data_IF_797222309544
#
_entry.id   IF_797222309544
#
_cell.length_a   1.000
_cell.length_b   1.000
_cell.length_c   1.000
_cell.angle_alpha   90.00
_cell.angle_beta   90.00
_cell.angle_gamma   90.00
#
_symmetry.space_group_name_H-M   'P 1'
#
loop_
_entity.id
_entity.type
_entity.pdbx_description
1 polymer ?
#
# COMPACT_ATOMS: atom_id res chain seq x y z
N UNK A 1 -3.09 23.25 -14.22
CA UNK A 1 -2.51 21.52 -13.04
C UNK A 1 -2.93 20.15 -14.03
N UNK A 2 -2.24 20.35 -15.08
CA UNK A 2 -2.39 18.66 -15.79
C UNK A 2 -1.10 17.66 -16.12
N UNK A 3 -0.36 18.04 -15.13
CA UNK A 3 0.87 17.41 -15.38
C UNK A 3 1.43 16.42 -14.42
N UNK A 4 0.85 15.81 -13.56
CA UNK A 4 1.24 15.04 -12.38
C UNK A 4 1.24 13.47 -12.85
N UNK A 5 0.01 13.34 -13.13
CA UNK A 5 -0.77 11.86 -14.23
C UNK A 5 0.38 11.54 -14.72
N UNK A 6 1.11 11.63 -15.17
CA UNK A 6 2.20 11.18 -16.48
C UNK A 6 3.23 10.27 -15.65
N UNK A 7 3.89 10.57 -14.51
CA UNK A 7 4.62 9.13 -13.90
C UNK A 7 4.47 8.22 -13.26
N UNK A 8 3.61 7.98 -13.23
CA UNK A 8 3.24 6.49 -12.56
C UNK A 8 2.99 5.48 -13.37
N UNK A 9 2.81 5.76 -15.09
CA UNK A 9 2.98 5.02 -15.76
C UNK A 9 4.23 4.42 -16.27
N UNK A 10 5.23 5.27 -16.45
CA UNK A 10 7.04 5.10 -16.82
C UNK A 10 8.13 4.35 -15.98
N UNK A 11 7.42 4.23 -14.51
CA UNK A 11 8.19 3.21 -13.49
C UNK A 11 7.95 1.92 -14.11
N UNK A 12 7.17 1.63 -14.79
CA UNK A 12 7.11 0.11 -15.20
C UNK A 12 7.24 -0.69 -16.36
N UNK A 13 8.29 0.88 -17.27
CA UNK A 13 9.40 -0.16 -18.29
C UNK A 13 10.92 0.10 -18.38
N UNK A 14 11.13 -0.16 -17.33
CA UNK A 14 12.59 -0.65 -17.47
C UNK A 14 12.86 -2.18 -16.66
N UNK A 15 12.00 -2.56 -18.04
CA UNK A 15 12.74 -4.05 -17.88
C UNK A 15 14.41 -4.11 -18.55
N UNK A 16 14.90 -3.79 -17.39
CA UNK A 16 16.41 -4.32 -18.01
C UNK A 16 16.60 -5.96 -18.25
N UNK A 17 16.97 -6.12 -19.24
CA UNK A 17 16.13 -7.29 -20.24
C UNK A 17 17.76 -8.03 -19.52
N UNK A 18 18.10 -8.33 -18.59
CA UNK A 18 19.11 -9.54 -18.36
C UNK A 18 18.23 -10.65 -18.47
N UNK A 19 18.15 -11.21 -19.90
CA UNK A 19 17.64 -12.68 -19.97
C UNK A 19 18.89 -13.70 -19.04
N UNK A 20 18.43 -13.99 -17.85
CA UNK A 20 19.10 -15.01 -17.16
C UNK A 20 18.88 -15.81 -17.77
N UNK A 21 19.20 -16.96 -18.64
CA UNK A 21 19.41 -17.86 -19.61
C UNK A 21 18.83 -19.10 -18.97
N UNK A 22 18.10 -19.25 -18.49
CA UNK A 22 17.58 -20.23 -17.53
C UNK A 22 17.69 -21.23 -17.93
N UNK A 23 19.23 -22.21 -17.38
CA UNK A 23 19.26 -23.30 -17.68
C UNK A 23 18.63 -25.15 -17.19
N UNK A 24 17.68 -25.15 -17.91
CA UNK A 24 17.22 -26.29 -17.10
C UNK A 24 17.58 -28.08 -17.94
N UNK A 25 18.52 -28.11 -16.89
CA UNK A 25 19.01 -29.51 -16.99
C UNK A 25 17.74 -30.44 -16.24
N UNK A 26 18.03 -31.68 -17.43
CA UNK A 26 16.90 -32.81 -17.61
C UNK A 26 17.55 -33.50 -16.43
N UNK A 27 17.02 -33.37 -15.12
CA UNK A 27 17.71 -34.45 -14.20
C UNK A 27 16.73 -35.97 -14.19
N UNK A 28 17.22 -36.78 -14.84
CA UNK A 28 16.78 -37.95 -15.14
C UNK A 28 16.75 -39.03 -13.23
N UNK A 29 15.96 -39.42 -12.21
CA UNK A 29 15.50 -40.07 -11.66
C UNK A 29 15.56 -41.17 -11.81
N UNK A 30 16.58 -42.33 -11.68
CA UNK A 30 16.08 -43.34 -11.85
C UNK A 30 14.99 -43.83 -10.75
N UNK A 31 15.23 -43.48 -9.37
CA UNK A 31 13.62 -43.80 -8.37
C UNK A 31 12.86 -43.98 -9.10
N UNK A 32 11.89 -44.26 -8.83
CA UNK A 32 9.93 -44.48 -8.73
C UNK A 32 9.44 -42.64 -7.95
N UNK A 33 8.51 -42.48 -8.38
CA UNK A 33 8.58 -40.66 -7.75
C UNK A 33 7.94 -41.49 -6.02
N UNK A 34 8.16 -40.57 -4.90
CA UNK A 34 8.27 -41.42 -3.72
C UNK A 34 6.75 -40.63 -3.70
N UNK A 35 5.47 -41.56 -3.00
CA UNK A 35 4.61 -41.72 -2.75
C UNK A 35 4.67 -41.09 -1.16
N UNK A 36 4.10 -40.19 -1.15
CA UNK A 36 3.91 -39.92 0.66
C UNK A 36 2.51 -40.08 1.36
N UNK A 37 2.65 -40.95 2.10
CA UNK A 37 0.94 -41.05 2.37
C UNK A 37 0.56 -39.79 3.19
N UNK A 38 -0.85 -39.70 2.75
CA UNK A 38 -1.87 -38.44 2.92
C UNK A 38 -1.82 -37.45 4.19
N UNK A 39 -1.94 -38.87 5.57
CA UNK A 39 -1.69 -38.46 6.66
C UNK A 39 -0.46 -38.16 6.75
N UNK A 40 0.67 -38.11 6.49
CA UNK A 40 1.96 -37.35 6.55
C UNK A 40 1.97 -36.29 6.09
N UNK A 41 1.49 -35.89 4.69
CA UNK A 41 1.43 -34.91 4.09
C UNK A 41 0.97 -33.94 4.37
N UNK A 42 -0.43 -34.07 5.34
CA UNK A 42 -1.11 -33.02 5.80
C UNK A 42 -0.25 -32.65 6.93
N UNK A 43 0.39 -33.41 8.11
CA UNK A 43 1.44 -33.01 8.79
C UNK A 43 2.58 -31.96 8.44
N UNK A 44 3.34 -32.55 7.27
CA UNK A 44 3.98 -31.75 6.59
C UNK A 44 3.23 -30.28 6.59
N UNK A 45 2.20 -30.65 6.03
CA UNK A 45 1.49 -29.17 5.20
C UNK A 45 1.28 -28.00 6.82
N UNK A 46 1.03 -28.42 7.48
CA UNK A 46 0.43 -27.88 9.24
C UNK A 46 1.71 -27.33 9.61
N UNK A 47 3.10 -28.42 9.76
CA UNK A 47 4.12 -27.60 10.08
C UNK A 47 4.91 -26.27 9.20
N UNK A 48 4.72 -26.63 7.68
CA UNK A 48 5.10 -25.30 6.67
C UNK A 48 4.20 -24.46 7.08
N UNK A 49 2.98 -24.27 7.25
CA UNK A 49 2.13 -23.25 7.77
C UNK A 49 2.27 -22.19 8.43
N UNK A 50 2.48 -23.34 9.99
CA UNK A 50 2.62 -23.04 11.04
C UNK A 50 4.23 -22.23 11.01
N UNK A 51 5.39 -22.88 10.52
CA UNK A 51 6.65 -22.25 10.48
C UNK A 51 6.85 -21.09 9.48
N UNK A 52 5.80 -21.40 8.73
CA UNK A 52 5.43 -19.86 8.14
C UNK A 52 4.41 -18.56 8.62
N UNK A 53 3.49 -18.67 9.59
CA UNK A 53 3.10 -18.01 10.08
C UNK A 53 4.06 -17.26 10.85
N UNK A 54 4.73 -18.57 11.85
CA UNK A 54 6.08 -17.81 12.92
C UNK A 54 7.12 -16.81 12.26
N UNK A 55 7.83 -17.52 10.94
CA UNK A 55 8.62 -16.51 10.60
C UNK A 55 7.64 -14.99 9.64
N UNK A 56 6.49 -14.92 9.44
CA UNK A 56 5.68 -13.87 8.95
C UNK A 56 5.86 -13.20 10.15
N UNK A 57 5.08 -13.65 11.47
CA UNK A 57 5.55 -12.90 12.83
C UNK A 57 6.20 -12.63 13.18
N UNK A 58 7.55 -12.56 13.15
CA UNK A 58 8.91 -12.54 13.25
C UNK A 58 9.47 -11.28 12.40
N UNK A 59 9.37 -11.19 11.53
CA UNK A 59 9.63 -10.67 10.16
C UNK A 59 8.47 -9.66 9.90
N UNK A 60 7.78 -9.65 10.30
CA UNK A 60 6.42 -8.62 10.60
C UNK A 60 7.14 -7.60 11.76
N UNK A 61 7.41 -8.08 12.58
CA UNK A 61 8.10 -7.45 14.31
C UNK A 61 9.51 -6.73 14.18
N UNK A 62 10.17 -7.53 13.03
CA UNK A 62 11.37 -7.28 13.28
C UNK A 62 12.28 -6.26 12.42
N UNK A 63 11.65 -5.23 11.71
CA UNK A 63 11.69 -3.74 11.15
C UNK A 63 11.35 -2.95 12.25
N UNK A 64 12.10 -2.43 12.86
CA UNK A 64 12.49 -1.65 13.93
C UNK A 64 12.58 0.08 13.18
N UNK A 65 11.85 -0.27 12.22
CA UNK A 65 11.99 1.45 11.77
C UNK A 65 10.74 2.08 11.90
N UNK A 66 10.59 3.34 12.61
CA UNK A 66 9.50 3.89 12.65
C UNK A 66 8.61 4.18 11.25
N UNK A 67 7.25 3.25 11.30
CA UNK A 67 6.29 3.23 10.32
C UNK A 67 6.04 4.37 9.99
N UNK A 68 6.15 4.76 8.65
CA UNK A 68 5.79 6.35 8.03
C UNK A 68 4.31 6.58 8.16
N UNK A 69 4.24 7.57 8.58
CA UNK A 69 2.69 8.53 8.76
C UNK A 69 2.60 9.40 7.39
N UNK A 70 1.27 9.25 6.56
CA UNK A 70 1.10 10.08 5.58
C UNK A 70 -0.28 11.12 5.98
N UNK A 71 -0.02 12.05 6.04
CA UNK A 71 -1.10 13.17 5.71
C UNK A 71 -1.74 13.20 4.58
N UNK A 72 -3.03 12.62 3.74
CA UNK A 72 -3.85 12.33 2.38
C UNK A 72 -4.82 13.56 3.13
N UNK A 73 -4.84 14.34 2.17
CA UNK A 73 -6.12 15.50 1.61
C UNK A 73 -6.53 14.95 0.23
N UNK A 74 -8.28 14.84 0.54
CA UNK A 74 -8.69 14.46 -0.39
C UNK A 74 -9.47 15.58 -1.50
N UNK A 75 -9.38 15.25 -2.92
CA UNK A 75 -9.93 17.14 -3.87
C UNK A 75 -11.56 16.69 -3.57
N UNK A 76 -12.43 15.55 -3.02
CA UNK A 76 -13.86 15.96 -2.47
C UNK A 76 -13.93 14.46 -1.73
N UNK A 77 -14.64 14.30 -0.95
CA UNK A 77 -14.80 13.66 0.53
C UNK A 77 -16.44 13.15 0.04
N UNK A 78 -17.23 12.53 -0.65
CA UNK A 78 -18.55 11.79 -1.04
C UNK A 78 -19.17 10.90 -0.07
N UNK A 79 -19.75 11.20 -0.08
CA UNK A 79 -20.56 10.93 1.22
C UNK A 79 -20.79 9.00 0.97
N UNK A 80 -20.10 8.15 -0.27
CA UNK A 80 -19.55 6.84 -0.46
C UNK A 80 -17.97 6.66 -0.08
N UNK A 81 -17.49 7.47 -0.15
CA UNK A 81 -15.99 7.65 -0.14
C UNK A 81 -15.97 7.69 2.02
N UNK A 82 -16.33 8.64 2.40
CA UNK A 82 -17.20 8.64 4.20
C UNK A 82 -17.44 7.49 4.70
N UNK A 83 -18.65 6.42 4.10
CA UNK A 83 -18.99 5.65 4.15
C UNK A 83 -18.60 4.34 4.14
N UNK A 84 -17.28 4.31 3.18
CA UNK A 84 -16.18 3.35 3.14
C UNK A 84 -14.97 3.26 4.28
N UNK A 85 -15.14 4.43 4.31
CA UNK A 85 -14.04 4.66 5.32
C UNK A 85 -14.33 4.63 6.82
N UNK A 86 -15.65 4.75 7.23
CA UNK A 86 -16.11 4.71 8.47
C UNK A 86 -16.72 3.06 8.58
N UNK A 87 -16.86 2.35 7.35
CA UNK A 87 -17.99 0.84 7.66
C UNK A 87 -16.92 0.28 7.06
N UNK A 88 -15.90 0.33 6.21
CA UNK A 88 -15.13 -0.42 5.19
C UNK A 88 -14.48 -1.71 6.08
N UNK A 89 -15.03 -3.17 5.53
CA UNK A 89 -13.94 -3.87 6.48
C UNK A 89 -13.01 -4.42 6.46
N UNK A 90 -12.14 -3.45 5.12
CA UNK A 90 -10.57 -3.61 5.76
C UNK A 90 -10.17 -2.69 6.73
N UNK A 91 -10.43 -1.79 7.02
CA UNK A 91 -9.92 -0.76 7.92
C UNK A 91 -11.13 -1.47 9.30
N UNK A 92 -11.68 -2.03 9.13
CA UNK A 92 -12.15 -2.46 10.75
C UNK A 92 -11.74 -3.01 12.00
N UNK A 93 -10.81 -3.71 11.41
CA UNK A 93 -9.34 -4.03 12.44
C UNK A 93 -8.84 -3.06 13.54
N UNK A 94 -7.93 -1.92 12.55
CA UNK A 94 -7.43 -0.72 13.03
C UNK A 94 -8.54 0.51 13.64
N UNK A 95 -9.63 0.37 13.13
CA UNK A 95 -10.64 1.25 13.41
C UNK A 95 -11.20 0.26 15.59
N UNK A 96 -11.60 -0.88 15.95
CA UNK A 96 -11.69 -1.52 17.08
C UNK A 96 -10.10 -1.32 17.52
N UNK A 97 -8.87 -1.81 17.28
CA UNK A 97 -8.11 -1.42 17.71
C UNK A 97 -7.60 -0.06 18.21
N UNK A 98 -8.04 0.91 18.29
CA UNK A 98 -8.06 2.22 18.21
C UNK A 98 -8.93 2.66 19.27
N UNK A 99 -9.97 1.91 19.35
CA UNK A 99 -11.30 2.23 20.20
C UNK A 99 -10.93 1.34 21.60
N UNK A 100 -10.49 0.49 21.19
CA UNK A 100 -9.99 -0.59 22.36
C UNK A 100 -8.85 -0.05 23.18
N UNK A 101 -8.18 1.10 22.93
CA UNK A 101 -7.42 1.19 23.09
C UNK A 101 -7.88 2.59 23.59
N UNK A 102 -8.80 2.97 23.49
CA UNK A 102 -9.67 4.39 24.14
C UNK A 102 -9.20 5.59 23.62
N UNK A 103 -8.47 5.51 22.37
CA UNK A 103 -8.75 6.22 21.35
C UNK A 103 -9.49 6.67 20.29
N UNK A 104 -9.70 8.47 19.79
CA UNK A 104 -10.81 8.38 18.61
C UNK A 104 -10.45 7.95 17.56
N UNK A 105 -10.64 7.65 16.31
CA UNK A 105 -10.02 7.09 15.11
C UNK A 105 -10.17 8.81 14.29
N UNK A 106 -11.66 9.32 15.03
CA UNK A 106 -12.28 10.30 13.99
C UNK A 106 -12.11 11.52 15.21
N UNK A 107 -11.46 12.39 14.30
CA UNK A 107 -11.24 13.71 15.77
C UNK A 107 -12.82 14.36 15.70
N UNK A 108 -12.91 14.52 17.02
CA UNK A 108 -13.91 15.35 17.29
C UNK A 108 -14.16 16.77 16.39
N UNK A 109 -12.99 17.21 16.68
CA UNK A 109 -13.19 18.96 16.61
C UNK A 109 -12.91 18.98 14.83
N UNK A 110 -12.09 18.60 14.05
CA UNK A 110 -11.89 18.63 12.50
C UNK A 110 -13.16 17.87 11.58
N UNK A 111 -13.45 16.29 12.27
CA UNK A 111 -13.80 15.56 11.43
C UNK A 111 -12.70 14.64 10.94
N UNK A 112 -11.55 15.03 10.76
CA UNK A 112 -10.52 14.08 10.27
C UNK A 112 -10.70 12.78 10.60
N UNK A 113 -9.88 12.00 9.84
CA UNK A 113 -10.07 10.21 10.22
C UNK A 113 -8.21 10.38 10.21
N UNK A 114 -8.12 9.12 11.62
CA UNK A 114 -6.85 8.94 11.88
C UNK A 114 -6.98 7.52 11.88
N UNK A 115 -5.84 6.58 11.02
CA UNK A 115 -6.15 5.40 10.67
C UNK A 115 -4.49 4.63 10.91
N UNK A 116 -4.03 4.44 12.11
CA UNK A 116 -2.26 4.04 12.71
C UNK A 116 -2.48 3.36 13.61
N UNK A 117 -1.29 2.77 14.17
CA UNK A 117 -1.65 1.87 15.06
C UNK A 117 -1.58 2.74 16.70
N UNK A 118 -2.56 2.20 17.17
CA UNK A 118 -2.62 2.23 18.81
C UNK A 118 -1.10 2.58 19.56
N UNK A 119 -0.02 1.99 19.06
CA UNK A 119 1.04 3.00 19.87
C UNK A 119 1.48 4.13 19.54
N UNK A 120 1.18 4.21 17.91
CA UNK A 120 1.48 5.62 17.59
C UNK A 120 0.71 7.24 17.71
N UNK A 121 -0.62 6.54 17.81
CA UNK A 121 -1.35 7.52 18.20
C UNK A 121 -1.04 9.02 18.48
N UNK A 122 -0.74 8.99 19.84
CA UNK A 122 -0.24 10.02 20.69
C UNK A 122 0.43 11.08 20.14
N UNK A 123 1.90 9.83 19.51
CA UNK A 123 2.43 10.76 18.92
C UNK A 123 2.24 11.67 17.30
N UNK A 124 1.63 10.56 17.17
CA UNK A 124 0.72 11.28 15.40
C UNK A 124 0.20 12.51 16.12
N UNK A 125 -1.13 12.71 16.66
CA UNK A 125 -1.89 13.57 17.12
C UNK A 125 -0.85 15.12 17.44
N UNK A 126 0.34 14.84 18.52
CA UNK A 126 1.28 15.97 18.54
C UNK A 126 1.91 16.73 17.79
N UNK A 127 1.89 15.48 16.35
CA UNK A 127 2.79 15.96 15.07
C UNK A 127 2.01 16.44 14.17
N UNK A 128 0.65 16.15 14.33
CA UNK A 128 -0.50 16.83 13.46
C UNK A 128 -0.79 18.41 13.52
N UNK A 129 -1.08 19.08 12.27
CA UNK A 129 -1.21 20.60 12.36
C UNK A 129 -2.89 21.02 12.88
N UNK A 130 -2.64 21.90 13.51
CA UNK A 130 -4.13 22.28 13.97
C UNK A 130 -4.99 23.00 12.89
N UNK A 131 -5.08 22.49 12.00
CA UNK A 131 -6.24 22.84 11.12
C UNK A 131 -6.33 21.63 9.83
N UNK A 132 -6.72 20.43 10.53
CA UNK A 132 -7.09 19.69 10.08
C UNK A 132 -8.75 19.29 9.72
N UNK A 133 -9.23 19.16 8.21
CA UNK A 133 -10.53 19.03 7.98
C UNK A 133 -11.15 17.82 8.07
N UNK A 134 -12.72 17.65 7.50
CA UNK A 134 -13.30 16.39 7.08
C UNK A 134 -12.66 15.56 5.77
N UNK A 135 -11.27 16.17 5.24
CA UNK A 135 -11.17 15.74 4.20
C UNK A 135 -9.79 15.11 4.08
N UNK A 136 -9.17 14.95 5.13
CA UNK A 136 -7.73 14.52 5.71
C UNK A 136 -8.03 13.04 6.34
N UNK A 137 -7.37 12.60 5.85
CA UNK A 137 -6.78 11.31 6.52
C UNK A 137 -5.36 10.91 7.21
N UNK A 138 -4.95 10.70 7.93
CA UNK A 138 -4.26 10.25 8.04
C UNK A 138 -3.82 8.64 8.55
N UNK A 139 -3.12 8.34 7.56
CA UNK A 139 -2.58 6.67 7.66
C UNK A 139 -1.32 6.48 7.78
N UNK A 140 -0.92 5.36 8.82
CA UNK A 140 0.42 4.80 8.54
C UNK A 140 0.41 3.55 7.19
N UNK A 141 1.68 4.25 6.77
CA UNK A 141 2.05 3.60 5.57
C UNK A 141 1.98 1.83 5.22
N UNK A 142 1.89 1.03 6.48
CA UNK A 142 1.76 0.04 6.15
C UNK A 142 0.61 -0.40 6.33
N UNK A 143 -0.58 0.71 6.73
CA UNK A 143 -2.05 0.46 6.49
C UNK A 143 -2.74 1.11 5.45
N UNK A 144 -2.09 1.71 4.10
CA UNK A 144 -2.02 2.31 3.46
C UNK A 144 -3.02 1.44 2.34
N UNK A 145 -2.43 -0.32 2.23
CA UNK A 145 -2.63 -1.49 1.38
C UNK A 145 -4.45 -1.91 1.88
N UNK A 146 -4.80 -1.60 3.11
CA UNK A 146 -6.17 -1.70 3.74
C UNK A 146 -6.65 -0.84 3.35
N UNK A 147 -6.47 0.67 3.35
CA UNK A 147 -7.13 1.63 2.64
C UNK A 147 -7.24 1.57 1.20
N UNK A 148 -6.86 0.91 0.49
CA UNK A 148 -6.69 0.79 -1.08
C UNK A 148 -7.72 -0.22 -1.14
N UNK A 149 -7.73 -1.55 -0.52
CA UNK A 149 -8.88 -2.32 -0.54
C UNK A 149 -10.20 -1.42 -0.54
N UNK A 150 -10.16 -1.10 1.01
CA UNK A 150 -12.09 -0.27 1.09
C UNK A 150 -11.99 0.59 -0.66
N UNK A 151 -11.30 1.24 -1.02
CA UNK A 151 -11.28 2.05 -2.07
C UNK A 151 -11.87 1.43 -3.07
N UNK A 152 -11.14 0.31 -3.56
CA UNK A 152 -11.53 -0.79 -4.60
C UNK A 152 -12.97 -1.07 -4.78
N UNK A 153 -13.44 -1.53 -3.68
CA UNK A 153 -15.07 -1.84 -3.14
C UNK A 153 -16.14 -0.35 -3.28
N UNK A 154 -15.61 0.91 -3.81
CA UNK A 154 -16.17 1.93 -4.05
C UNK A 154 -16.10 2.34 -5.65
N UNK A 155 -15.16 1.58 -6.18
CA UNK A 155 -14.49 1.89 -7.82
C UNK A 155 -16.08 1.22 -8.48
N UNK A 156 -16.45 1.86 -9.49
CA UNK A 156 -17.81 1.75 -10.32
C UNK A 156 -17.38 0.38 -11.32
N UNK A 157 -17.84 -0.12 -12.15
CA UNK A 157 -17.69 -0.65 -13.00
C UNK A 157 -16.82 0.26 -14.10
N UNK A 158 -17.39 1.50 -14.07
CA UNK A 158 -16.37 2.55 -15.20
C UNK A 158 -15.45 3.41 -14.59
N UNK A 159 -15.20 2.59 -13.31
CA UNK A 159 -13.25 2.43 -13.34
C UNK A 159 -12.87 3.65 -12.53
N UNK A 160 -13.80 4.29 -11.71
CA UNK A 160 -13.51 5.44 -10.91
C UNK A 160 -14.59 5.73 -9.58
N UNK A 161 -13.74 6.28 -8.74
CA UNK A 161 -14.18 6.75 -7.79
C UNK A 161 -15.02 7.95 -7.89
N UNK A 162 -15.95 8.23 -7.77
CA UNK A 162 -16.80 9.46 -8.01
C UNK A 162 -16.29 10.98 -8.31
N UNK A 163 -14.82 10.78 -8.82
CA UNK A 163 -14.20 12.51 -9.00
C UNK A 163 -14.16 12.25 -7.42
N UNK A 164 -13.14 11.77 -6.66
CA UNK A 164 -12.28 11.65 -5.37
C UNK A 164 -10.98 10.57 -5.38
N UNK A 165 -10.20 11.75 -5.36
CA UNK A 165 -8.61 11.23 -5.24
C UNK A 165 -7.95 11.72 -4.26
N UNK A 166 -6.50 11.55 -3.80
CA UNK A 166 -5.75 11.98 -3.22
C UNK A 166 -5.19 12.93 -3.41
N UNK A 167 -5.28 14.12 -3.44
CA UNK A 167 -4.98 15.83 -4.17
C UNK A 167 -3.76 16.39 -3.42
N UNK A 168 -3.35 15.76 -2.34
CA UNK A 168 -1.97 16.32 -2.01
C UNK A 168 -1.57 14.94 -0.27
N UNK A 169 -0.57 14.74 -0.81
CA UNK A 169 0.05 13.44 0.54
C UNK A 169 1.75 14.31 0.98
N UNK A 170 1.38 14.37 2.31
CA UNK A 170 2.50 14.53 3.14
C UNK A 170 2.51 13.94 4.52
N UNK A 171 4.16 13.36 3.90
CA UNK A 171 4.85 12.67 4.98
C UNK A 171 4.63 13.71 6.37
N UNK A 172 4.08 13.18 7.54
CA UNK A 172 3.90 13.89 8.99
C UNK A 172 5.74 13.37 9.67
N UNK A 173 6.07 14.21 10.33
CA UNK A 173 7.58 13.93 10.79
C UNK A 173 7.05 13.49 12.48
N UNK A 174 6.78 12.27 12.71
CA UNK A 174 6.58 11.89 14.16
C UNK A 174 8.02 11.62 14.94
N UNK A 175 8.59 12.20 15.77
CA UNK A 175 9.64 12.41 16.20
C UNK A 175 9.23 11.14 17.21
N UNK A 176 9.26 9.84 17.15
CA UNK A 176 9.61 8.66 18.04
C UNK A 176 10.71 8.81 19.28
N UNK A 177 10.21 9.84 20.28
CA UNK A 177 11.23 9.23 21.80
C UNK A 177 11.15 7.77 21.73
N UNK A 178 11.08 7.34 21.42
CA UNK A 178 12.24 5.64 21.81
C UNK A 178 13.01 6.28 22.63
N UNK A 179 12.26 6.04 23.69
CA UNK A 179 13.06 6.13 25.02
C UNK A 179 14.21 5.44 24.98
N UNK A 180 15.24 5.58 24.62
CA UNK A 180 16.48 5.52 24.87
C UNK A 180 16.63 5.63 26.44
N UNK A 181 16.07 5.02 27.02
CA UNK A 181 16.28 5.05 28.51
C UNK A 181 17.71 4.88 28.32
N UNK A 182 18.70 5.39 28.68
CA UNK A 182 20.12 5.86 29.27
C UNK A 182 19.12 5.29 30.52
N UNK A 183 19.68 3.91 30.52
CA UNK A 183 20.51 3.16 31.19
C UNK A 183 21.72 3.72 31.70
N UNK A 184 21.58 4.35 32.84
CA UNK A 184 22.47 5.51 33.42
C UNK A 184 23.54 3.94 33.68
N UNK A 185 24.46 3.64 33.26
CA UNK A 185 25.50 3.09 33.54
C UNK A 185 26.10 4.06 34.56
N UNK A 186 25.78 3.94 35.78
CA UNK A 186 26.82 4.33 36.88
C UNK A 186 27.59 3.45 36.93
N UNK A 187 28.50 4.31 37.09
CA UNK A 187 30.63 3.86 36.20
C UNK A 187 30.75 3.19 37.67
N UNK A 188 30.43 2.14 38.10
CA UNK A 188 31.81 1.12 38.75
C UNK A 188 32.73 0.96 37.85
N UNK A 189 33.53 1.60 37.97
CA UNK A 189 35.04 1.34 37.50
C UNK A 189 35.48 -0.02 37.73
N UNK A 190 35.60 -0.90 36.34
CA UNK A 190 36.85 -2.03 36.26
C UNK A 190 36.90 -2.58 35.33
N UNK A 191 38.27 -1.74 35.75
CA UNK A 191 39.50 -2.29 34.86
C UNK A 191 39.82 -3.04 33.77
N UNK A 192 40.86 -1.89 33.44
CA UNK A 192 41.42 -2.27 31.75
C UNK A 192 42.24 -3.83 31.46
N UNK A 193 42.09 -4.78 30.76
CA UNK A 193 42.58 -5.57 30.32
C UNK A 193 42.53 -5.60 28.96
N UNK A 194 43.41 -4.66 28.19
CA UNK A 194 43.41 -4.96 26.51
C UNK A 194 44.10 -6.26 26.25
N UNK A 195 42.82 -6.79 25.60
CA UNK A 195 43.29 -8.21 24.25
C UNK A 195 43.44 -7.75 23.24
N UNK A 196 43.97 -6.98 22.34
CA UNK A 196 44.25 -6.81 21.46
C UNK A 196 44.24 -8.55 20.53
N UNK A 197 43.89 -8.53 19.95
CA UNK A 197 42.99 -9.88 18.83
C UNK A 197 42.28 -9.60 17.81
N UNK A 198 42.51 -9.98 16.39
CA UNK A 198 41.64 -10.83 15.50
C UNK A 198 40.81 -9.37 14.89
N UNK A 199 41.29 -8.75 13.85
CA UNK A 199 41.20 -9.56 12.23
C UNK A 199 39.48 -9.22 12.06
N UNK A 200 39.74 -8.21 10.97
CA UNK A 200 38.15 -8.01 10.07
C UNK A 200 37.94 -9.03 9.38
N UNK A 201 36.82 -9.60 9.34
CA UNK A 201 35.94 -9.55 8.22
C UNK A 201 34.65 -8.92 8.07
N UNK A 202 34.91 -8.06 7.74
CA UNK A 202 33.74 -6.73 6.72
C UNK A 202 32.77 -8.24 6.17
N UNK A 203 32.15 -8.59 7.12
CA UNK A 203 30.60 -8.94 6.63
C UNK A 203 30.24 -8.04 5.65
N UNK A 204 29.92 -8.67 4.40
CA UNK A 204 29.34 -8.09 3.36
C UNK A 204 27.56 -7.84 3.66
N UNK A 205 27.47 -6.52 3.75
CA UNK A 205 25.86 -6.31 4.54
C UNK A 205 25.18 -6.57 3.24
N UNK A 206 24.71 -7.78 3.25
CA UNK A 206 23.88 -8.18 1.91
C UNK A 206 22.11 -7.15 2.70
N UNK A 207 21.69 -6.06 1.47
CA UNK A 207 20.53 -5.37 1.81
C UNK A 207 19.33 -6.53 1.08
N UNK A 208 19.09 -7.51 1.90
CA UNK A 208 17.58 -8.48 1.02
C UNK A 208 16.41 -7.00 1.06
N UNK A 209 16.46 -6.98 0.11
CA UNK A 209 15.32 -5.70 -0.35
C UNK A 209 14.01 -6.99 -0.78
N UNK A 210 12.85 -6.94 -0.84
CA UNK A 210 11.96 -7.57 -0.50
C UNK A 210 10.74 -6.64 -1.69
N UNK A 211 10.66 -6.78 -2.61
CA UNK A 211 10.02 -6.07 -3.66
C UNK A 211 8.91 -6.89 -3.43
N UNK A 212 8.02 -6.02 -3.50
CA UNK A 212 6.21 -6.61 -3.34
C UNK A 212 6.20 -6.18 -4.87
N UNK A 213 5.92 -7.65 -5.64
CA UNK A 213 5.83 -7.57 -7.22
C UNK A 213 4.86 -8.32 -7.07
N UNK A 214 3.24 -6.90 -7.10
CA UNK A 214 2.17 -7.39 -7.18
C UNK A 214 2.44 -8.35 -8.60
N UNK A 215 1.38 -9.61 -8.23
CA UNK A 215 0.99 -10.09 -9.63
C UNK A 215 -0.13 -9.76 -10.52
N UNK A 216 0.14 -9.14 -11.05
CA UNK A 216 -1.17 -8.73 -11.82
C UNK A 216 -1.47 -10.23 -12.80
N UNK A 217 -2.51 -10.73 -12.46
CA UNK A 217 -2.80 -11.39 -13.19
C UNK A 217 -4.19 -11.02 -14.62
N UNK A 218 -3.69 -10.07 -15.51
CA UNK A 218 -4.11 -9.56 -16.36
C UNK A 218 -4.60 -11.10 -17.44
N UNK A 219 -6.15 -11.24 -17.61
CA UNK A 219 -6.91 -11.74 -18.13
C UNK A 219 -6.24 -11.67 -19.74
N UNK A 220 -5.55 -12.75 -20.12
CA UNK A 220 -5.25 -12.71 -21.42
C UNK A 220 -6.28 -12.58 -22.09
N UNK A 221 -6.20 -11.79 -23.05
CA UNK A 221 -7.46 -11.62 -23.87
C UNK A 221 -6.79 -12.10 -25.60
N UNK A 222 -7.68 -13.65 -25.37
CA UNK A 222 -7.78 -14.27 -26.43
C UNK A 222 -7.47 -13.91 -27.70
N UNK A 223 -6.60 -13.44 -28.42
CA UNK A 223 -6.54 -12.93 -29.66
C UNK A 223 -6.67 -13.68 -30.75
N UNK A 224 -8.24 -13.01 -31.45
CA UNK A 224 -8.60 -13.89 -32.65
C UNK A 224 -9.95 -14.95 -32.25
N UNK A 225 -10.88 -14.38 -32.00
CA UNK A 225 -12.06 -15.07 -32.78
C UNK A 225 -12.51 -13.89 -33.62
N UNK A 226 -12.26 -14.29 -34.78
CA UNK A 226 -12.97 -12.79 -35.79
C UNK A 226 -14.39 -12.58 -35.29
N UNK A 227 -14.73 -11.36 -34.38
CA UNK A 227 -16.06 -10.90 -34.32
C UNK A 227 -16.54 -11.07 -35.56
N UNK A 228 -17.73 -11.45 -36.41
CA UNK A 228 -18.49 -11.06 -37.59
C UNK A 228 -18.99 -10.04 -37.22
N UNK A 229 -18.89 -8.54 -37.39
CA UNK A 229 -19.15 -7.16 -37.66
C UNK A 229 -20.43 -7.14 -38.83
N UNK A 230 -21.41 -7.19 -37.14
CA UNK A 230 -23.41 -6.99 -38.03
C UNK A 230 -22.99 -5.46 -38.49
N UNK A 231 -23.17 -5.38 -39.77
CA UNK A 231 -23.47 -3.88 -40.48
C UNK A 231 -24.99 -3.63 -39.99
N UNK A 232 -25.11 -2.87 -38.59
CA UNK A 232 -26.36 -2.25 -38.58
C UNK A 232 -26.62 -1.08 -39.55
N UNK A 233 -26.98 -0.89 -41.01
CA UNK A 233 -27.44 0.08 -41.51
C UNK A 233 -28.18 0.80 -40.87
N UNK A 234 -27.95 2.17 -41.10
CA UNK A 234 -28.37 3.74 -40.87
C UNK A 234 -30.39 3.71 -40.99
N UNK A 235 -31.17 4.04 -40.00
CA UNK A 235 -32.01 4.89 -40.10
C UNK A 235 -31.74 6.22 -39.44
N UNK A 236 -31.74 6.85 -39.94
CA UNK A 236 -31.88 8.67 -40.15
C UNK A 236 -33.26 8.49 -38.96
N UNK A 237 -33.51 9.91 -38.68
CA UNK A 237 -34.77 10.69 -38.27
C UNK A 237 -34.47 10.90 -36.48
N UNK A 238 -32.91 11.87 -36.34
CA UNK A 238 -33.89 13.08 -35.58
C UNK A 238 -32.69 13.80 -35.37
N UNK A 239 -32.10 14.42 -36.01
CA UNK A 239 -31.39 15.95 -36.15
C UNK A 239 -32.38 17.06 -35.38
N UNK A 240 -31.91 16.67 -33.62
CA UNK A 240 -32.39 17.85 -33.49
C UNK A 240 -32.00 17.93 -31.74
N UNK A 241 -31.06 18.81 -30.75
CA UNK A 241 -31.28 18.82 -29.33
C UNK A 241 -30.59 17.81 -28.87
N UNK A 242 -29.09 17.77 -28.20
CA UNK A 242 -28.55 18.64 -27.05
C UNK A 242 -27.04 19.02 -27.53
N UNK A 243 -26.78 19.74 -27.88
CA UNK A 243 -25.89 20.55 -27.73
C UNK A 243 -25.28 20.80 -25.93
N UNK A 244 -24.29 19.86 -25.39
CA UNK A 244 -23.65 20.05 -24.43
C UNK A 244 -22.79 21.62 -23.92
N UNK A 245 -23.44 22.43 -23.13
CA UNK A 245 -23.10 24.06 -23.19
C UNK A 245 -22.22 24.29 -22.73
N UNK A 246 -20.83 23.39 -22.42
CA UNK A 246 -19.60 23.64 -21.54
C UNK A 246 -18.30 23.47 -22.93
N UNK A 247 -18.57 23.70 -23.97
CA UNK A 247 -17.57 24.07 -24.64
C UNK A 247 -17.62 25.48 -25.37
N UNK A 248 -18.29 26.07 -25.44
CA UNK A 248 -18.62 27.60 -25.80
C UNK A 248 -17.93 29.10 -25.50
N UNK A 249 -17.06 28.66 -24.39
CA UNK A 249 -16.55 29.83 -23.30
C UNK A 249 -15.02 29.46 -23.03
N UNK A 250 -14.12 29.52 -24.27
CA UNK A 250 -12.80 29.18 -24.24
C UNK A 250 -12.51 29.63 -25.78
N UNK A 251 -12.66 30.99 -26.18
CA UNK A 251 -11.99 31.88 -27.59
C UNK A 251 -12.49 33.39 -27.57
N UNK A 252 -11.86 33.83 -27.24
CA UNK A 252 -11.85 35.76 -27.18
C UNK A 252 -11.28 36.31 -25.80
N UNK A 253 -10.15 36.34 -25.71
CA UNK A 253 -9.81 37.91 -25.21
C UNK A 253 -8.11 38.19 -25.42
N UNK A 254 -7.78 38.67 -26.67
CA UNK A 254 -6.44 38.42 -27.13
C UNK A 254 -6.84 40.30 -27.67
N UNK A 255 -6.34 41.00 -27.06
CA UNK A 255 -5.75 42.48 -27.79
C UNK A 255 -6.85 43.66 -27.96
N UNK A 256 -6.92 44.47 -27.28
CA UNK A 256 -6.64 46.10 -27.28
C UNK A 256 -6.92 46.85 -25.83
#
# INVERSE_FOLDING_TARGET
>A
CRQILGLWWLWLLVDDATHVAIVTEVVDHHEPAAEIDPLEAQIIVWQQEAGFIERNLNSASAREGVDRIWLCTFNRFPDELRRALHHGPALQQSREALELAGMDWQLRDSGAMVIVHAWQYQQVIAALPPQLGHRDLVIASSLEYLLELDLATLLSPSGGLKGAWVQARHEVDVVLEVGSGALSEDSEERSEMELAGASGATAEDWEVRVARTFLCAAPVRQRNIPLTQSDTTESDVDARRQRNPRRAAALLVVDL
#
